data_IF_780061861028
#
_entry.id   IF_780061861028
#
_cell.length_a   1.000
_cell.length_b   1.000
_cell.length_c   1.000
_cell.angle_alpha   90.00
_cell.angle_beta   90.00
_cell.angle_gamma   90.00
#
_symmetry.space_group_name_H-M   'P 1'
#
loop_
_entity.id
_entity.type
_entity.pdbx_description
1 polymer ?
#
# COMPACT_ATOMS: atom_id res chain seq x y z
N UNK A 1 -7.22 -1.46 8.94
CA UNK A 1 -6.95 -1.12 7.61
C UNK A 1 -5.72 -0.08 8.00
N UNK A 2 -5.26 0.75 7.62
CA UNK A 2 -4.29 1.85 7.90
C UNK A 2 -5.35 3.05 8.12
N UNK A 3 -4.65 4.09 8.97
CA UNK A 3 -5.16 4.66 9.73
C UNK A 3 -5.99 5.95 8.19
N UNK A 4 -4.82 5.92 7.26
CA UNK A 4 -4.75 7.49 6.20
C UNK A 4 -6.22 6.93 5.06
N UNK A 5 -5.85 5.35 5.34
CA UNK A 5 -7.10 4.41 4.44
C UNK A 5 -7.99 4.72 4.92
N UNK A 6 -8.53 5.24 5.90
CA UNK A 6 -9.94 5.27 6.36
C UNK A 6 -10.08 6.87 6.20
N UNK A 7 -9.32 7.52 6.37
CA UNK A 7 -9.51 8.86 5.99
C UNK A 7 -9.55 9.34 4.72
N UNK A 8 -8.76 8.41 3.43
CA UNK A 8 -9.22 8.40 2.17
C UNK A 8 -10.81 8.48 2.30
N UNK A 9 -11.59 6.96 2.83
CA UNK A 9 -12.66 6.74 2.47
C UNK A 9 -13.51 7.94 3.16
N UNK A 10 -13.61 8.60 4.50
CA UNK A 10 -13.75 9.84 4.83
C UNK A 10 -14.23 11.06 3.73
N UNK A 11 -13.05 10.96 2.86
CA UNK A 11 -13.06 12.48 2.13
C UNK A 11 -13.98 12.36 0.66
N UNK A 12 -13.95 10.90 0.59
CA UNK A 12 -14.75 9.97 -0.44
C UNK A 12 -16.51 9.84 -0.07
N UNK A 13 -16.48 10.27 1.01
CA UNK A 13 -18.01 10.17 1.59
C UNK A 13 -18.88 8.93 1.91
N UNK A 14 -17.59 7.95 1.70
CA UNK A 14 -17.92 6.00 2.18
C UNK A 14 -17.40 5.81 3.16
N UNK A 15 -17.09 6.66 4.63
CA UNK A 15 -17.20 6.65 5.63
C UNK A 15 -17.70 8.05 6.54
N UNK A 16 -18.97 7.79 7.38
CA UNK A 16 -18.99 9.26 7.89
C UNK A 16 -18.52 8.86 9.37
N UNK A 17 -17.55 10.36 10.14
CA UNK A 17 -17.50 10.24 11.32
C UNK A 17 -18.34 9.97 11.96
N UNK A 18 -18.51 9.36 12.99
CA UNK A 18 -20.01 9.08 14.25
C UNK A 18 -19.32 10.34 15.38
N UNK A 19 -18.70 10.93 15.52
CA UNK A 19 -18.13 11.95 16.84
C UNK A 19 -17.27 12.88 16.60
N UNK A 20 -17.17 13.75 17.37
CA UNK A 20 -16.25 14.82 17.24
C UNK A 20 -15.03 14.14 17.88
N UNK A 21 -14.36 14.57 17.02
CA UNK A 21 -12.82 14.60 17.48
C UNK A 21 -12.16 15.81 18.45
N UNK A 22 -11.18 15.36 18.94
CA UNK A 22 -10.27 16.91 19.48
C UNK A 22 -9.27 17.22 18.00
N UNK A 23 -9.76 18.85 18.46
CA UNK A 23 -8.68 19.44 16.99
C UNK A 23 -7.18 18.54 16.80
N UNK A 24 -6.73 17.79 15.77
CA UNK A 24 -5.63 17.22 15.51
C UNK A 24 -6.03 15.67 16.12
N UNK A 25 -6.96 15.19 16.35
CA UNK A 25 -6.83 13.80 16.59
C UNK A 25 -7.57 13.31 15.51
N UNK A 26 -7.34 13.49 14.31
CA UNK A 26 -7.89 12.17 13.49
C UNK A 26 -9.45 12.19 13.46
N UNK A 27 -9.98 11.42 12.64
CA UNK A 27 -11.73 10.74 12.48
C UNK A 27 -11.65 9.63 13.32
N UNK A 28 -13.03 10.08 13.97
CA UNK A 28 -13.44 9.36 15.30
C UNK A 28 -14.09 8.31 14.52
N UNK A 29 -14.61 6.86 14.61
CA UNK A 29 -15.67 5.90 14.41
C UNK A 29 -16.07 5.05 15.87
N UNK A 30 -17.33 5.06 16.05
CA UNK A 30 -17.77 4.09 16.45
C UNK A 30 -17.97 2.58 16.03
N UNK A 31 -18.01 1.41 16.83
CA UNK A 31 -17.43 0.15 16.33
C UNK A 31 -18.90 -0.18 15.44
N UNK A 32 -19.77 0.38 15.45
CA UNK A 32 -21.10 0.22 14.72
C UNK A 32 -21.09 0.75 13.10
N UNK A 33 -20.02 2.10 13.31
CA UNK A 33 -20.09 2.90 12.07
C UNK A 33 -18.78 2.17 10.89
N UNK A 34 -17.79 1.40 11.84
CA UNK A 34 -16.81 0.24 11.70
C UNK A 34 -17.56 -0.96 10.85
N UNK A 35 -18.28 -1.43 11.46
CA UNK A 35 -19.25 -3.04 10.87
C UNK A 35 -20.21 -2.64 9.87
N UNK A 36 -20.72 -1.45 9.78
CA UNK A 36 -21.82 -1.06 9.02
C UNK A 36 -20.81 -1.32 7.14
N UNK A 37 -19.94 -0.51 7.79
CA UNK A 37 -19.25 0.12 6.07
C UNK A 37 -19.03 -1.57 6.17
N UNK A 38 -18.10 -2.18 7.01
CA UNK A 38 -17.74 -3.88 6.73
C UNK A 38 -19.13 -4.63 5.99
N UNK A 39 -20.16 -4.07 6.25
CA UNK A 39 -21.61 -5.23 6.01
C UNK A 39 -21.79 -4.72 4.62
N UNK A 40 -21.76 -3.10 4.05
CA UNK A 40 -22.07 -2.62 3.27
C UNK A 40 -20.81 -3.27 2.08
N UNK A 41 -19.99 -2.99 2.65
CA UNK A 41 -18.93 -3.88 1.75
C UNK A 41 -19.73 -5.46 1.19
N UNK A 42 -19.83 -6.13 1.80
CA UNK A 42 -20.20 -7.49 2.15
C UNK A 42 -21.34 -7.64 1.19
N UNK A 43 -22.41 -6.48 1.15
CA UNK A 43 -23.99 -6.86 0.82
C UNK A 43 -24.05 -6.41 -0.95
N UNK A 44 -23.24 -6.39 -1.13
CA UNK A 44 -23.74 -5.24 -2.64
C UNK A 44 -23.19 -6.06 -3.46
N UNK A 45 -22.14 -7.00 -3.53
CA UNK A 45 -21.01 -6.39 -4.61
C UNK A 45 -21.15 -8.32 -5.47
N UNK A 46 -20.86 -8.39 -6.95
CA UNK A 46 -20.88 -9.37 -7.81
C UNK A 46 -19.97 -10.73 -7.31
N UNK A 47 -20.17 -11.35 -6.81
CA UNK A 47 -18.80 -12.89 -6.40
C UNK A 47 -18.03 -12.46 -7.75
N UNK A 48 -16.13 -12.68 -7.29
CA UNK A 48 -15.62 -12.29 -8.44
C UNK A 48 -15.45 -13.68 -9.81
N UNK A 49 -15.75 -12.92 -10.56
CA UNK A 49 -15.75 -14.15 -12.28
C UNK A 49 -14.31 -14.74 -12.09
N UNK A 50 -13.21 -14.65 -11.59
CA UNK A 50 -11.58 -14.79 -11.82
C UNK A 50 -11.21 -14.82 -10.81
N UNK A 51 -10.09 -15.75 -10.74
CA UNK A 51 -9.24 -15.66 -9.35
C UNK A 51 -9.01 -14.52 -8.73
N UNK A 52 -9.65 -14.14 -7.85
CA UNK A 52 -9.60 -13.22 -7.10
C UNK A 52 -8.03 -13.05 -6.03
N UNK A 53 -7.94 -11.56 -5.45
CA UNK A 53 -6.77 -11.36 -5.04
C UNK A 53 -6.74 -10.64 -2.96
N UNK A 54 -6.17 -11.03 -2.61
CA UNK A 54 -6.53 -10.41 -1.03
C UNK A 54 -6.54 -8.85 -1.14
N UNK A 55 -7.22 -7.80 -1.10
CA UNK A 55 -6.94 -6.35 -1.46
C UNK A 55 -5.38 -5.66 -0.81
N UNK A 56 -5.33 -6.77 0.87
CA UNK A 56 -3.89 -6.42 1.11
C UNK A 56 -2.91 -6.89 0.17
N UNK A 57 -2.98 -7.70 -0.16
CA UNK A 57 -1.53 -8.15 -1.52
C UNK A 57 -1.68 -7.29 -2.30
N UNK A 58 -3.49 -6.71 -3.35
CA UNK A 58 -3.05 -5.99 -4.12
C UNK A 58 -2.57 -4.51 -3.75
N UNK A 59 -2.34 -4.33 -2.68
CA UNK A 59 -2.41 -2.76 -2.11
C UNK A 59 -0.82 -2.99 -2.01
N UNK A 60 -0.54 -4.39 -1.62
CA UNK A 60 1.47 -4.27 -1.80
C UNK A 60 2.03 -4.28 -3.09
N UNK A 61 1.55 -3.87 -4.29
CA UNK A 61 1.48 -3.72 -5.42
C UNK A 61 2.14 -2.38 -5.93
N UNK A 62 0.66 -1.58 -5.12
CA UNK A 62 1.25 -0.30 -5.04
C UNK A 62 2.74 0.09 -4.49
N UNK A 63 3.50 0.94 -5.50
CA UNK A 63 4.49 1.34 -5.28
C UNK A 63 5.14 2.98 -5.14
N UNK A 64 5.55 3.73 -4.58
CA UNK A 64 6.48 4.70 -5.29
C UNK A 64 5.92 5.91 -4.67
N UNK A 65 4.68 5.36 -3.77
CA UNK A 65 3.31 6.77 -3.53
C UNK A 65 2.70 5.72 -2.14
N UNK A 66 1.99 6.73 -1.72
CA UNK A 66 0.15 6.51 -0.88
C UNK A 66 -0.62 5.59 -1.82
N UNK A 67 -0.73 4.22 -0.85
CA UNK A 67 -1.92 3.68 -1.62
C UNK A 67 -3.19 4.39 -1.53
N UNK A 68 -3.85 4.17 -3.12
CA UNK A 68 -5.38 4.23 -3.19
C UNK A 68 -6.56 3.58 -2.50
N UNK A 69 -6.20 3.70 -1.14
CA UNK A 69 -7.38 2.58 -0.51
C UNK A 69 -8.61 3.33 -0.84
N UNK A 70 -8.78 4.30 -0.61
CA UNK A 70 -9.90 4.80 -0.89
C UNK A 70 -10.61 4.91 -2.09
N UNK A 71 -9.79 4.81 -3.26
CA UNK A 71 -10.27 4.92 -4.80
C UNK A 71 -10.92 3.51 -4.92
N UNK A 72 -10.32 2.22 -3.74
CA UNK A 72 -10.71 0.72 -4.54
C UNK A 72 -11.96 0.45 -3.80
N UNK A 73 -11.48 1.20 -2.42
CA UNK A 73 -12.87 0.73 -1.61
C UNK A 73 -14.04 1.36 -2.11
N UNK A 74 -13.91 2.48 -2.46
CA UNK A 74 -14.87 3.40 -3.20
C UNK A 74 -15.50 2.67 -4.63
N UNK A 75 -14.75 2.22 -5.44
CA UNK A 75 -15.34 0.86 -6.46
C UNK A 75 -15.48 -0.13 -6.34
N UNK A 76 -15.49 -0.75 -5.30
CA UNK A 76 -15.89 -2.09 -4.35
C UNK A 76 -17.58 -1.50 -4.08
N UNK A 77 -17.38 -0.50 -3.05
CA UNK A 77 -18.55 -0.24 -2.83
C UNK A 77 -19.68 0.43 -3.70
N UNK A 78 -19.47 0.57 -4.74
CA UNK A 78 -20.39 0.80 -5.61
C UNK A 78 -20.53 0.07 -6.91
N UNK A 79 -19.99 -1.00 -6.72
CA UNK A 79 -20.06 -2.24 -7.49
C UNK A 79 -19.34 -2.46 -8.55
N UNK A 80 -18.58 -1.67 -9.07
CA UNK A 80 -17.50 -1.28 -10.06
C UNK A 80 -16.55 -2.13 -10.08
N UNK A 81 -15.57 -2.86 -9.01
CA UNK A 81 -15.13 -4.32 -9.02
C UNK A 81 -15.79 -5.06 -8.40
N UNK A 82 -15.76 -6.56 -8.65
CA UNK A 82 -16.48 -7.46 -8.09
C UNK A 82 -15.38 -7.70 -6.86
N UNK A 83 -16.20 -7.92 -5.56
CA UNK A 83 -15.68 -8.58 -4.27
C UNK A 83 -16.28 -9.43 -3.50
N UNK A 84 -15.81 -10.27 -2.82
CA UNK A 84 -16.53 -11.24 -1.65
C UNK A 84 -15.56 -10.94 -0.38
N UNK A 85 -16.51 -10.70 0.45
CA UNK A 85 -15.53 -10.66 1.93
C UNK A 85 -15.86 -11.93 2.36
N UNK A 86 -14.46 -12.59 2.77
CA UNK A 86 -14.62 -14.10 3.80
C UNK A 86 -15.45 -14.02 4.86
N UNK A 87 -15.66 -14.42 5.21
CA UNK A 87 -16.03 -14.88 6.82
C UNK A 87 -14.88 -14.80 7.66
N UNK A 88 -14.84 -14.52 8.70
CA UNK A 88 -13.81 -14.52 10.11
C UNK A 88 -14.14 -13.36 11.09
N UNK A 89 -13.60 -13.34 12.32
CA UNK A 89 -13.73 -12.79 13.71
C UNK A 89 -12.44 -12.07 13.63
N UNK A 90 -11.70 -12.04 13.02
CA UNK A 90 -10.65 -11.11 13.04
C UNK A 90 -10.80 -9.60 12.14
N UNK A 91 -10.32 -8.66 12.77
CA UNK A 91 -10.33 -7.51 12.87
C UNK A 91 -9.30 -7.06 11.17
N UNK A 92 -9.08 -7.75 10.63
CA UNK A 92 -8.50 -7.63 8.99
C UNK A 92 -9.30 -8.26 7.79
N UNK A 93 -10.34 -6.49 7.82
CA UNK A 93 -11.09 -6.46 6.52
C UNK A 93 -10.20 -6.45 5.23
N UNK A 94 -9.07 -6.15 5.24
CA UNK A 94 -8.03 -6.03 3.95
C UNK A 94 -7.74 -7.44 3.51
N UNK A 95 -7.46 -8.60 4.34
CA UNK A 95 -6.87 -10.09 4.25
C UNK A 95 -8.03 -10.77 3.83
N UNK A 96 -9.50 -10.24 4.60
CA UNK A 96 -10.58 -11.06 4.22
C UNK A 96 -11.36 -10.60 2.71
N UNK A 97 -11.27 -9.36 2.24
CA UNK A 97 -12.01 -8.51 1.10
C UNK A 97 -11.29 -9.47 -0.03
N UNK A 98 -11.55 -10.44 -0.70
CA UNK A 98 -11.11 -10.95 -1.74
C UNK A 98 -11.65 -10.13 -2.85
N UNK A 99 -10.93 -9.20 -3.90
CA UNK A 99 -11.32 -8.76 -5.26
C UNK A 99 -10.91 -9.33 -6.75
N UNK A 100 -11.52 -8.71 -7.55
CA UNK A 100 -10.94 -9.50 -8.92
C UNK A 100 -9.61 -8.86 -9.39
N UNK A 101 -9.02 -9.62 -9.30
CA UNK A 101 -7.18 -8.67 -9.46
C UNK A 101 -7.35 -8.11 -10.90
N UNK A 102 -8.07 -8.18 -12.40
CA UNK A 102 -7.91 -7.70 -13.56
C UNK A 102 -8.08 -5.94 -13.02
N UNK A 103 -9.56 -6.10 -12.76
CA UNK A 103 -10.72 -5.22 -12.35
C UNK A 103 -9.66 -3.74 -11.48
N UNK A 104 -9.47 -4.55 -10.78
CA UNK A 104 -8.23 -3.52 -9.66
C UNK A 104 -7.10 -2.98 -9.93
N UNK A 105 -6.08 -3.76 -10.51
CA UNK A 105 -4.69 -3.77 -11.13
C UNK A 105 -5.24 -2.70 -12.32
N UNK A 106 -6.17 -2.63 -13.29
CA UNK A 106 -6.35 -1.26 -14.28
C UNK A 106 -6.64 -0.40 -13.26
N UNK A 107 -7.76 -0.23 -11.88
CA UNK A 107 -7.97 0.97 -11.75
C UNK A 107 -6.86 1.60 -10.67
N UNK A 108 -5.89 0.65 -10.43
CA UNK A 108 -3.90 1.08 -9.74
C UNK A 108 -3.73 2.41 -10.83
N UNK A 109 -3.62 1.54 -12.33
CA UNK A 109 -2.80 2.21 -13.16
C UNK A 109 -3.22 3.27 -13.41
N UNK A 110 -4.69 3.49 -13.54
CA UNK A 110 -5.49 4.67 -13.96
C UNK A 110 -5.26 5.42 -12.63
N UNK A 111 -5.05 5.49 -11.54
CA UNK A 111 -5.00 6.43 -10.26
C UNK A 111 -3.16 6.96 -10.27
N UNK A 112 -2.66 5.66 -10.63
CA UNK A 112 -1.12 5.92 -10.86
C UNK A 112 -0.55 7.02 -12.02
N UNK A 113 -1.60 6.90 -12.80
CA UNK A 113 -1.41 7.73 -14.44
C UNK A 113 -1.99 9.41 -14.11
N UNK A 114 -2.47 9.64 -12.76
CA UNK A 114 -3.10 11.02 -12.38
C UNK A 114 -1.95 11.72 -11.52
N UNK A 115 -0.88 11.28 -11.66
CA UNK A 115 0.37 11.53 -10.69
C UNK A 115 -0.04 11.53 -9.20
N UNK A 116 1.13 12.38 -8.83
CA UNK A 116 1.28 12.43 -6.98
C UNK A 116 -0.26 12.37 -6.63
N UNK A 117 -0.53 11.56 -5.46
CA UNK A 117 -1.73 11.61 -5.00
C UNK A 117 -1.93 12.69 -4.05
N UNK A 118 -2.86 13.13 -4.08
CA UNK A 118 -3.81 14.65 -3.17
C UNK A 118 -3.24 14.05 -1.86
N UNK A 119 -2.61 14.70 -0.63
CA UNK A 119 -2.63 14.69 0.36
C UNK A 119 -3.82 15.77 1.19
N UNK A 120 -4.33 16.39 0.88
CA UNK A 120 -5.37 17.28 1.21
C UNK A 120 -6.46 16.29 2.25
N UNK A 121 -6.94 17.08 2.95
CA UNK A 121 -7.63 16.30 4.02
C UNK A 121 -7.29 15.37 4.46
N UNK A 122 -5.89 14.83 4.39
CA UNK A 122 -5.51 13.92 5.32
C UNK A 122 -4.87 14.41 6.59
N UNK A 123 -4.59 13.83 7.56
CA UNK A 123 -3.53 13.72 8.38
C UNK A 123 -1.76 14.37 8.27
N UNK A 124 -1.43 15.38 8.66
CA UNK A 124 -0.24 15.80 8.26
C UNK A 124 0.60 14.41 8.89
N UNK A 125 0.28 13.79 10.06
CA UNK A 125 1.30 13.05 10.66
C UNK A 125 0.54 11.56 10.45
N UNK A 126 1.65 10.11 10.38
CA UNK A 126 1.33 8.62 10.54
C UNK A 126 1.84 8.52 11.09
N UNK A 127 1.35 7.49 11.84
CA UNK A 127 1.66 6.24 12.96
C UNK A 127 2.82 5.24 11.83
N UNK A 128 3.70 4.70 12.99
CA UNK A 128 5.19 3.88 12.61
C UNK A 128 4.62 2.66 11.80
N UNK A 129 3.32 2.22 12.14
CA UNK A 129 3.18 0.82 10.96
C UNK A 129 2.71 1.39 9.99
N UNK A 130 1.89 2.28 9.75
CA UNK A 130 1.10 3.11 8.37
C UNK A 130 2.20 3.38 7.61
N UNK A 131 3.00 4.19 8.24
CA UNK A 131 4.83 4.62 7.35
C UNK A 131 5.10 3.45 6.53
N UNK A 132 5.69 2.29 7.57
CA UNK A 132 6.08 1.38 6.72
C UNK A 132 5.39 0.48 5.85
N UNK A 133 3.96 0.48 5.84
CA UNK A 133 2.99 -0.03 4.79
C UNK A 133 3.13 1.15 3.65
N UNK A 134 3.16 2.01 3.84
CA UNK A 134 3.31 3.15 2.56
C UNK A 134 5.13 2.37 1.61
N UNK A 135 5.58 2.36 2.46
CA UNK A 135 6.89 2.36 2.28
C UNK A 135 7.15 0.75 1.48
N UNK A 136 6.09 -0.25 1.60
CA UNK A 136 6.18 -1.50 1.33
C UNK A 136 7.05 -2.22 1.94
N UNK A 137 7.65 -2.33 3.44
CA UNK A 137 8.18 -2.92 4.27
C UNK A 137 7.76 -3.38 5.30
N UNK A 138 8.35 -4.33 6.51
CA UNK A 138 8.17 -4.80 7.84
C UNK A 138 8.25 -3.63 8.50
N UNK A 139 7.70 -4.35 9.76
CA UNK A 139 7.69 -3.64 11.02
C UNK A 139 9.19 -3.67 11.47
N UNK A 140 10.12 -4.81 10.79
CA UNK A 140 11.49 -4.63 11.43
C UNK A 140 12.81 -3.63 10.52
N UNK A 141 12.09 -3.10 9.75
CA UNK A 141 12.66 -2.66 8.53
C UNK A 141 13.05 -1.26 9.08
N UNK A 142 13.36 -1.24 10.40
CA UNK A 142 13.62 0.32 10.82
C UNK A 142 14.98 1.82 10.43
N UNK A 143 15.48 1.09 9.49
CA UNK A 143 16.45 1.82 8.73
C UNK A 143 15.74 2.68 7.63
N UNK A 144 14.04 2.37 7.16
CA UNK A 144 13.55 2.89 6.04
C UNK A 144 13.03 4.44 6.73
N UNK A 145 13.03 4.16 7.70
CA UNK A 145 12.39 5.67 8.69
C UNK A 145 13.48 6.63 8.85
N UNK A 146 14.50 6.40 8.67
CA UNK A 146 16.03 6.85 9.44
C UNK A 146 16.06 8.49 8.59
N UNK A 147 16.27 9.61 9.52
CA UNK A 147 16.36 10.82 8.88
C UNK A 147 15.20 11.67 8.98
N UNK A 148 14.21 10.94 9.13
CA UNK A 148 12.45 11.03 9.23
C UNK A 148 12.64 11.65 10.85
N UNK A 149 12.39 12.81 11.07
CA UNK A 149 12.05 13.52 12.58
C UNK A 149 10.60 12.71 12.81
N UNK A 150 10.53 12.49 14.29
CA UNK A 150 9.35 11.59 14.95
C UNK A 150 8.74 12.64 16.12
N UNK A 151 7.77 12.34 15.84
CA UNK A 151 6.92 12.96 17.46
C UNK A 151 6.28 11.81 18.45
N UNK A 152 6.34 11.50 19.20
CA UNK A 152 5.77 10.68 20.33
C UNK A 152 6.63 9.53 20.69
N UNK A 153 6.29 8.80 21.63
CA UNK A 153 6.78 7.81 22.12
C UNK A 153 6.14 5.81 21.66
N UNK A 154 4.68 6.28 21.64
CA UNK A 154 3.59 5.09 21.57
C UNK A 154 2.07 5.35 21.90
N UNK A 155 1.34 6.19 20.30
CA UNK A 155 2.31 5.72 19.04
C UNK A 155 3.61 6.77 18.80
N UNK A 156 4.49 6.36 17.85
CA UNK A 156 5.58 7.02 17.16
C UNK A 156 4.82 7.69 15.84
N UNK A 157 4.80 8.96 15.42
CA UNK A 157 3.90 9.88 14.98
C UNK A 157 5.52 10.19 13.97
N UNK A 158 4.95 10.05 12.73
CA UNK A 158 6.15 10.72 11.67
C UNK A 158 5.54 11.91 10.73
N UNK A 159 5.92 13.04 9.75
CA UNK A 159 5.15 13.52 9.07
C UNK A 159 4.79 12.75 7.83
N UNK A 160 3.60 12.80 7.15
CA UNK A 160 3.14 12.12 6.05
C UNK A 160 3.55 12.37 4.87
N UNK A 161 3.96 14.12 4.60
CA UNK A 161 4.75 14.52 3.07
C UNK A 161 6.08 13.67 3.44
N UNK A 162 6.80 13.65 4.32
CA UNK A 162 8.05 13.04 4.14
C UNK A 162 8.19 11.64 3.93
N UNK A 163 7.17 11.06 4.88
CA UNK A 163 6.97 9.32 4.49
C UNK A 163 6.44 9.05 2.98
N UNK A 164 5.85 9.83 2.22
CA UNK A 164 5.19 10.02 0.93
C UNK A 164 6.39 10.14 0.12
N UNK A 165 7.34 11.39 0.29
CA UNK A 165 8.24 11.42 -0.56
C UNK A 165 9.34 10.62 -0.32
N UNK A 166 9.96 9.53 0.81
CA UNK A 166 10.74 9.13 0.90
C UNK A 166 10.07 7.38 -0.29
N UNK A 167 9.17 7.11 0.07
CA UNK A 167 8.35 6.29 -0.71
C UNK A 167 8.54 6.69 -2.14
N UNK A 168 8.42 7.53 -2.53
CA UNK A 168 8.59 7.63 -4.29
C UNK A 168 10.58 7.43 -4.37
N UNK A 169 11.03 8.19 -3.66
CA UNK A 169 12.72 8.25 -3.99
C UNK A 169 13.08 6.81 -3.67
N UNK A 170 12.90 5.86 -2.68
CA UNK A 170 13.44 4.72 -1.91
C UNK A 170 12.85 3.43 -1.92
N UNK A 171 13.11 2.77 -2.42
CA UNK A 171 12.73 0.89 -2.62
C UNK A 171 12.93 -0.10 -1.84
N UNK A 172 12.72 -0.44 -1.00
CA UNK A 172 12.90 -1.56 0.20
C UNK A 172 13.28 -2.74 -0.51
N UNK A 173 14.18 -3.46 0.25
CA UNK A 173 14.93 -4.75 -0.17
C UNK A 173 13.56 -5.42 -0.73
N UNK A 174 12.71 -5.46 0.41
CA UNK A 174 11.61 -6.52 0.65
C UNK A 174 10.29 -6.12 -0.53
N UNK A 175 10.56 -5.23 -1.34
CA UNK A 175 9.86 -4.58 -2.10
C UNK A 175 10.07 -5.32 -3.45
N UNK A 176 11.73 -5.02 -3.70
CA UNK A 176 12.53 -5.29 -4.61
C UNK A 176 12.56 -6.88 -5.04
N UNK A 177 12.48 -7.76 -3.56
CA UNK A 177 13.19 -9.23 -3.77
C UNK A 177 11.73 -10.19 -4.58
N UNK A 178 10.60 -8.99 -3.95
CA UNK A 178 9.07 -10.08 -4.34
C UNK A 178 9.33 -9.45 -5.86
N UNK A 179 9.85 -8.48 -6.56
CA UNK A 179 9.69 -8.38 -7.82
C UNK A 179 10.89 -9.39 -8.87
N UNK A 180 11.34 -9.88 -8.12
CA UNK A 180 12.51 -10.44 -8.53
C UNK A 180 12.84 -11.76 -8.27
N UNK A 181 11.47 -12.24 -7.27
CA UNK A 181 11.33 -13.62 -6.95
C UNK A 181 12.68 -14.58 -6.61
N UNK A 182 13.17 -13.33 -5.55
CA UNK A 182 14.74 -13.33 -4.92
C UNK A 182 14.68 -13.54 -3.42
N UNK A 183 15.43 -13.86 -2.32
CA UNK A 183 15.14 -13.75 -1.29
C UNK A 183 16.08 -12.16 -0.62
N UNK A 184 15.20 -11.70 0.32
CA UNK A 184 15.91 -10.13 1.00
C UNK A 184 17.71 -10.11 1.00
N UNK A 185 18.54 -11.27 1.37
CA UNK A 185 20.00 -11.75 1.54
C UNK A 185 20.36 -11.42 -0.45
N UNK A 186 20.11 -12.01 -0.88
CA UNK A 186 20.31 -12.01 -2.58
C UNK A 186 20.00 -10.88 -3.10
N UNK A 187 19.01 -10.45 -3.26
CA UNK A 187 18.38 -8.88 -3.16
C UNK A 187 19.56 -7.63 -2.49
N UNK A 188 19.41 -7.61 -1.84
CA UNK A 188 20.83 -7.04 -1.35
C UNK A 188 22.25 -7.01 -1.94
N UNK A 189 22.62 -7.80 -1.93
CA UNK A 189 24.05 -8.08 -2.87
C UNK A 189 23.81 -8.05 -4.07
N UNK A 190 22.80 -8.39 -5.02
CA UNK A 190 22.66 -8.06 -6.37
C UNK A 190 22.85 -6.31 -6.28
N UNK A 191 22.33 -5.71 -5.08
CA UNK A 191 21.65 -4.26 -5.74
C UNK A 191 22.97 -3.51 -5.46
N UNK A 192 23.84 -4.03 -4.19
CA UNK A 192 25.39 -3.48 -3.99
C UNK A 192 26.01 -4.51 -5.41
N UNK A 193 26.05 -5.34 -5.75
CA UNK A 193 26.97 -5.49 -7.38
C UNK A 193 26.62 -4.55 -8.57
N UNK A 194 25.47 -4.38 -8.53
CA UNK A 194 25.20 -3.56 -9.86
C UNK A 194 25.15 -1.97 -9.39
N UNK A 195 25.95 -1.69 -8.13
CA UNK A 195 26.22 -0.24 -7.75
C UNK A 195 24.63 0.68 -7.51
N UNK A 196 23.87 -0.16 -7.02
CA UNK A 196 23.00 0.70 -6.97
C UNK A 196 22.82 1.37 -5.40
N UNK A 197 22.41 2.84 -5.34
CA UNK A 197 22.86 3.55 -4.57
C UNK A 197 22.00 2.90 -2.86
N UNK A 198 22.73 2.22 -1.70
CA UNK A 198 22.02 2.65 -0.58
C UNK A 198 21.60 4.13 0.03
N UNK A 199 20.55 4.71 0.23
CA UNK A 199 20.00 5.99 0.58
C UNK A 199 19.61 6.07 1.85
N UNK A 200 19.30 4.71 2.94
CA UNK A 200 19.21 4.88 3.53
C UNK A 200 18.80 3.10 4.45
N UNK A 201 19.41 2.46 5.36
CA UNK A 201 19.53 0.84 5.16
C UNK A 201 18.31 0.17 5.24
N UNK A 202 18.65 -0.81 4.24
CA UNK A 202 17.30 -1.49 3.24
C UNK A 202 16.92 -0.78 2.70
N UNK A 203 17.08 0.32 2.10
CA UNK A 203 15.97 1.24 1.21
C UNK A 203 17.12 1.66 -0.21
N UNK A 204 17.07 1.54 -0.98
CA UNK A 204 17.80 1.47 -2.31
C UNK A 204 16.63 2.84 -3.14
N UNK A 205 17.94 3.57 -3.93
CA UNK A 205 17.33 4.45 -5.10
C UNK A 205 16.23 3.79 -5.98
N UNK A 206 14.90 4.66 -5.68
CA UNK A 206 14.00 3.51 -6.80
C UNK A 206 14.53 3.55 -8.25
N UNK A 207 14.56 4.90 -8.77
CA UNK A 207 14.85 4.38 -10.57
C UNK A 207 16.00 3.50 -10.53
N UNK A 208 16.97 3.83 -10.06
CA UNK A 208 18.06 2.41 -10.49
C UNK A 208 17.71 1.48 -10.48
N UNK A 209 16.95 1.19 -8.79
CA UNK A 209 16.31 -0.19 -8.45
C UNK A 209 15.34 -1.04 -9.32
N UNK A 210 14.53 -0.04 -9.59
CA UNK A 210 13.91 -0.41 -11.22
C UNK A 210 14.09 -0.72 -12.38
N UNK A 211 15.32 0.14 -12.66
CA UNK A 211 15.96 -0.24 -13.97
C UNK A 211 16.51 -1.80 -13.84
N UNK A 212 16.90 -1.85 -12.87
CA UNK A 212 17.89 -2.94 -12.57
C UNK A 212 16.68 -4.36 -12.66
N UNK A 213 15.47 -4.30 -12.05
CA UNK A 213 14.69 -4.91 -12.21
C UNK A 213 13.80 -5.59 -13.48
N UNK A 214 13.64 -4.09 -14.26
CA UNK A 214 13.31 -4.33 -15.64
C UNK A 214 14.12 -4.96 -16.63
N UNK A 215 15.33 -4.56 -16.29
CA UNK A 215 16.93 -5.48 -17.18
C UNK A 215 16.71 -6.87 -16.74
N UNK A 216 16.60 -7.36 -15.72
CA UNK A 216 16.61 -8.90 -15.71
C UNK A 216 15.98 -9.73 -15.90
N UNK A 217 14.08 -8.59 -15.81
CA UNK A 217 13.13 -9.56 -16.31
C UNK A 217 14.07 -9.37 -17.75
N UNK A 218 13.79 -8.82 -18.81
CA UNK A 218 13.86 -8.43 -20.10
C UNK A 218 15.14 -9.95 -20.27
N UNK A 219 16.27 -10.16 -19.68
CA UNK A 219 17.46 -10.85 -19.85
C UNK A 219 16.76 -12.54 -19.73
N UNK A 220 15.86 -12.62 -18.55
CA UNK A 220 14.98 -13.88 -17.84
C UNK A 220 14.01 -14.20 -19.07
N UNK A 221 13.34 -12.85 -19.36
CA UNK A 221 12.15 -13.79 -21.02
C UNK A 221 13.02 -13.83 -22.33
N UNK A 222 14.33 -13.20 -22.73
CA UNK A 222 14.85 -13.82 -24.02
C UNK A 222 15.57 -15.02 -23.48
N UNK A 223 16.02 -15.39 -22.47
CA UNK A 223 16.88 -16.51 -22.13
C UNK A 223 15.44 -17.59 -22.57
N UNK A 224 14.41 -17.67 -21.56
CA UNK A 224 13.47 -18.62 -22.02
C UNK A 224 12.80 -18.98 -23.36
N UNK A 225 13.27 -17.45 -23.94
CA UNK A 225 12.54 -17.79 -25.78
C UNK A 225 13.52 -18.23 -26.47
N UNK A 226 15.22 -18.29 -26.36
CA UNK A 226 15.72 -19.44 -27.04
C UNK A 226 16.10 -20.67 -26.25
N UNK A 227 15.32 -21.11 -25.24
CA UNK A 227 15.30 -22.54 -24.54
C UNK A 227 13.71 -23.39 -25.43
N UNK A 228 13.23 -22.63 -26.47
CA UNK A 228 12.19 -23.54 -27.07
C UNK A 228 12.39 -23.39 -28.62
#
# INVERSE_FOLDING_TARGET
LPTYAIEQCVIRGHLIPTALSLPGSGYFFSKQAADGFCDETSLKQPAPHVAPVALYDLMRLVSGRLKPWGEVLSAVTLGRISAKLEPGDDNQLAKRLQIDESSAKYLIGKEASKGVPSLCGLSSTICQSDAYEVLNCSATSSGMLEGIASTGINPKLFPLELVAKRAGEVAATSEIAKRLDLDPTRTSRLLSAARVREIVPGGWDRVHAFELINRATLMRDAQLSLSF
#
